data_IF_914903270736
#
_entry.id   IF_914903270736
#
_cell.length_a   1.000
_cell.length_b   1.000
_cell.length_c   1.000
_cell.angle_alpha   90.00
_cell.angle_beta   90.00
_cell.angle_gamma   90.00
#
_symmetry.space_group_name_H-M   'P 1'
#
loop_
_entity.id
_entity.type
_entity.pdbx_description
1 polymer ?
#
# COMPACT_ATOMS: atom_id res chain seq x y z
N UNK A 1 -14.14 14.25 8.67
CA UNK A 1 -16.07 13.69 8.54
C UNK A 1 -16.68 12.82 9.03
N UNK A 2 -17.86 13.45 9.36
CA UNK A 2 -18.53 12.99 10.30
C UNK A 2 -19.69 12.40 9.56
N UNK A 3 -20.21 10.69 9.99
CA UNK A 3 -20.88 9.97 8.88
C UNK A 3 -22.43 10.74 8.98
N UNK A 4 -23.10 11.86 9.69
CA UNK A 4 -24.29 12.73 9.84
C UNK A 4 -24.65 13.40 8.30
N UNK A 5 -22.90 14.28 7.78
CA UNK A 5 -23.09 14.45 6.44
C UNK A 5 -23.89 14.08 5.51
N UNK A 6 -23.81 12.97 4.94
CA UNK A 6 -24.23 12.01 4.41
C UNK A 6 -25.23 11.05 4.39
N UNK A 7 -26.04 11.52 5.02
CA UNK A 7 -27.52 10.77 5.65
C UNK A 7 -26.97 9.29 6.97
N UNK A 8 -27.15 9.63 7.93
CA UNK A 8 -26.72 8.52 9.17
C UNK A 8 -27.51 7.45 8.57
N UNK A 9 -27.49 6.84 9.39
CA UNK A 9 -28.70 5.53 9.51
C UNK A 9 -28.96 4.95 11.08
N UNK A 10 -30.07 5.28 11.59
CA UNK A 10 -30.44 4.60 12.90
C UNK A 10 -30.15 3.62 13.04
N UNK A 11 -29.75 3.34 14.25
CA UNK A 11 -28.97 1.97 14.81
C UNK A 11 -30.48 0.98 14.74
N UNK A 12 -30.32 -0.32 14.42
CA UNK A 12 -31.24 -0.85 14.12
C UNK A 12 -31.28 -1.92 15.47
N UNK A 13 -30.12 -2.23 16.14
CA UNK A 13 -30.01 -3.15 17.69
C UNK A 13 -30.69 -2.41 18.35
N UNK A 14 -32.05 -3.13 19.11
CA UNK A 14 -32.68 -2.21 20.00
C UNK A 14 -31.81 -2.21 21.50
N UNK A 15 -31.03 -3.25 21.70
CA UNK A 15 -30.19 -3.21 22.70
C UNK A 15 -29.15 -3.68 22.59
N UNK A 16 -27.97 -2.53 23.16
CA UNK A 16 -26.47 -2.99 22.91
C UNK A 16 -25.75 -2.20 24.03
N UNK A 17 -24.81 -2.88 24.51
CA UNK A 17 -23.66 -2.61 25.74
C UNK A 17 -23.39 -1.34 25.06
N UNK A 18 -23.01 -0.26 26.23
CA UNK A 18 -22.53 0.52 25.85
C UNK A 18 -20.92 0.76 25.75
N UNK A 19 -20.07 0.90 24.77
CA UNK A 19 -18.58 1.12 24.72
C UNK A 19 -17.79 -0.57 23.99
N UNK A 20 -18.84 -1.32 23.79
CA UNK A 20 -18.47 -2.69 23.61
C UNK A 20 -19.11 -2.97 22.11
N UNK A 21 -17.64 -3.34 21.18
CA UNK A 21 -18.05 -3.06 20.02
C UNK A 21 -18.68 -4.53 19.57
N UNK A 22 -18.20 -5.59 20.17
CA UNK A 22 -18.94 -6.85 19.28
C UNK A 22 -19.00 -8.25 20.51
N UNK A 23 -18.22 -8.17 21.76
CA UNK A 23 -18.31 -9.27 22.54
C UNK A 23 -18.09 -8.58 23.79
N UNK A 24 -18.49 -9.36 24.74
CA UNK A 24 -18.99 -8.51 26.20
C UNK A 24 -16.90 -9.06 26.44
N UNK A 25 -16.31 -8.07 26.76
CA UNK A 25 -15.23 -8.39 27.66
C UNK A 25 -14.73 -9.87 28.67
N UNK A 26 -14.13 -10.83 28.46
CA UNK A 26 -14.00 -12.05 29.57
C UNK A 26 -15.33 -13.06 29.49
N UNK A 27 -16.45 -12.65 28.62
CA UNK A 27 -17.61 -13.89 28.75
C UNK A 27 -17.78 -14.06 27.79
N UNK A 28 -17.03 -13.82 26.52
CA UNK A 28 -17.62 -14.42 24.64
C UNK A 28 -18.59 -14.34 23.86
N UNK A 29 -19.88 -13.77 25.06
CA UNK A 29 -21.12 -13.11 24.60
C UNK A 29 -21.02 -12.06 24.33
N UNK A 30 -21.95 -11.92 22.85
CA UNK A 30 -22.67 -10.79 21.99
C UNK A 30 -22.67 -9.55 23.10
N UNK A 31 -22.16 -8.28 22.64
CA UNK A 31 -22.47 -7.16 22.99
C UNK A 31 -23.68 -6.85 23.19
N UNK A 32 -24.42 -7.48 22.24
CA UNK A 32 -25.84 -7.03 21.30
C UNK A 32 -27.14 -7.78 21.36
N UNK A 33 -28.13 -7.35 21.23
CA UNK A 33 -29.37 -8.44 21.11
C UNK A 33 -29.55 -8.78 19.62
N UNK A 34 -29.60 -10.04 18.99
CA UNK A 34 -29.92 -9.73 17.70
C UNK A 34 -31.27 -9.67 16.82
N UNK A 35 -32.60 -10.26 17.90
CA UNK A 35 -33.55 -9.76 17.75
C UNK A 35 -34.26 -8.88 18.87
N UNK A 36 -35.32 -8.30 19.20
CA UNK A 36 -35.77 -7.72 17.64
C UNK A 36 -34.68 -6.30 16.90
N UNK A 37 -35.20 -5.94 16.05
CA UNK A 37 -34.00 -5.25 14.70
C UNK A 37 -35.49 -4.25 14.93
N UNK A 38 -35.30 -2.83 14.46
CA UNK A 38 -35.69 -1.77 13.91
C UNK A 38 -36.17 -2.05 12.81
N UNK A 39 -37.10 -1.20 11.62
CA UNK A 39 -37.07 -1.05 10.31
C UNK A 39 -35.68 0.25 10.42
N UNK A 40 -35.37 -0.45 8.89
CA UNK A 40 -34.58 0.59 8.08
C UNK A 40 -34.98 1.71 8.28
N UNK A 41 -34.29 2.80 8.86
CA UNK A 41 -34.56 4.54 9.18
C UNK A 41 -33.22 5.03 8.55
N UNK A 42 -32.99 6.25 7.79
CA UNK A 42 -31.79 6.73 7.42
C UNK A 42 -32.49 8.17 7.32
N UNK A 43 -31.77 9.15 8.24
CA UNK A 43 -31.84 10.62 8.30
C UNK A 43 -31.32 11.20 6.73
N UNK A 44 -32.15 12.09 6.19
CA UNK A 44 -31.53 13.33 5.17
C UNK A 44 -30.66 13.38 5.34
N UNK A 45 -29.90 13.46 4.31
CA UNK A 45 -28.30 13.67 3.57
C UNK A 45 -28.11 15.26 3.84
N UNK A 46 -27.90 15.94 4.67
CA UNK A 46 -27.17 17.47 4.55
C UNK A 46 -26.62 17.64 3.42
N UNK A 47 -25.24 16.71 2.95
CA UNK A 47 -24.91 17.05 1.88
C UNK A 47 -24.77 15.89 0.53
N UNK A 48 -24.81 16.48 -0.38
CA UNK A 48 -24.21 15.30 -1.32
C UNK A 48 -22.76 15.19 -1.82
N UNK A 49 -22.91 13.69 -2.12
CA UNK A 49 -21.25 13.28 -2.25
C UNK A 49 -20.40 13.41 -3.42
N UNK A 50 -19.00 13.79 -3.45
CA UNK A 50 -18.34 14.31 -4.25
C UNK A 50 -17.55 13.48 -4.77
N UNK A 51 -16.89 13.55 -5.47
CA UNK A 51 -16.01 12.46 -5.96
C UNK A 51 -14.40 13.03 -5.07
N UNK A 52 -14.03 12.10 -4.62
CA UNK A 52 -12.46 12.43 -3.52
C UNK A 52 -13.02 12.30 -1.69
N UNK A 53 -14.37 12.61 -1.98
CA UNK A 53 -14.99 13.12 -0.49
C UNK A 53 -14.21 11.62 0.13
N UNK A 54 -14.10 12.11 1.31
CA UNK A 54 -13.69 10.20 2.73
C UNK A 54 -15.14 10.27 3.03
N UNK A 55 -15.28 8.89 3.15
CA UNK A 55 -16.51 8.54 3.18
C UNK A 55 -16.39 6.86 4.36
N UNK A 56 -17.08 7.22 5.40
CA UNK A 56 -17.61 6.03 6.04
C UNK A 56 -18.61 5.16 6.11
N UNK A 57 -18.61 4.12 6.04
CA UNK A 57 -19.42 2.92 5.53
C UNK A 57 -19.13 1.69 6.28
N UNK A 58 -20.29 0.96 6.69
CA UNK A 58 -20.05 -0.59 7.74
C UNK A 58 -19.66 -1.40 6.12
N UNK A 59 -18.20 -1.88 6.52
CA UNK A 59 -18.15 -3.12 5.59
C UNK A 59 -19.18 -4.73 5.43
N UNK A 60 -19.62 -4.28 4.26
CA UNK A 60 -20.71 -5.11 3.37
C UNK A 60 -20.48 -6.69 3.83
N UNK A 61 -19.41 -7.32 3.17
CA UNK A 61 -19.03 -8.47 3.68
C UNK A 61 -18.45 -9.10 5.04
N UNK A 62 -18.78 -8.27 6.01
CA UNK A 62 -17.92 -8.44 7.61
C UNK A 62 -18.92 -10.19 8.19
N UNK A 63 -18.40 -10.57 8.05
CA UNK A 63 -18.30 -12.09 8.59
C UNK A 63 -17.71 -12.38 10.25
N UNK A 64 -16.78 -11.58 10.14
CA UNK A 64 -15.61 -11.94 11.12
C UNK A 64 -15.50 -11.15 12.55
N UNK A 65 -15.79 -11.86 13.64
CA UNK A 65 -15.68 -11.58 15.16
C UNK A 65 -14.52 -10.93 15.37
N UNK A 66 -13.51 -11.58 14.87
CA UNK A 66 -12.05 -10.82 15.74
C UNK A 66 -11.08 -10.61 14.06
N UNK A 67 -10.67 -9.48 14.25
CA UNK A 67 -9.68 -10.19 12.65
C UNK A 67 -8.54 -10.22 13.20
N UNK A 68 -8.00 -10.84 11.54
CA UNK A 68 -6.87 -11.81 11.87
C UNK A 68 -7.16 -13.41 12.42
N UNK A 69 -8.25 -13.56 13.32
CA UNK A 69 -8.29 -15.01 13.39
C UNK A 69 -9.19 -15.58 12.47
N UNK A 70 -8.94 -17.15 12.01
CA UNK A 70 -9.85 -18.29 11.01
C UNK A 70 -10.84 -18.61 12.15
N UNK A 71 -11.90 -18.14 11.90
CA UNK A 71 -13.22 -18.48 12.57
C UNK A 71 -14.30 -18.42 11.54
N UNK A 72 -15.51 -19.62 11.87
CA UNK A 72 -16.95 -19.71 11.67
C UNK A 72 -17.25 -18.33 11.47
N UNK A 73 -17.65 -17.92 9.83
CA UNK A 73 -18.71 -16.74 9.63
C UNK A 73 -19.78 -16.19 10.74
N UNK A 74 -19.83 -15.38 10.61
CA UNK A 74 -21.96 -14.44 11.76
C UNK A 74 -21.92 -13.75 11.08
N UNK A 75 -23.22 -13.97 10.66
CA UNK A 75 -24.19 -13.12 10.30
C UNK A 75 -24.23 -11.73 10.93
N UNK A 76 -23.38 -10.51 11.34
CA UNK A 76 -23.92 -9.64 12.01
C UNK A 76 -25.27 -8.31 11.65
N UNK A 77 -25.45 -7.92 12.26
CA UNK A 77 -26.68 -6.64 11.91
C UNK A 77 -25.54 -5.70 11.37
N UNK A 78 -26.61 -4.77 10.25
CA UNK A 78 -25.64 -3.73 9.41
C UNK A 78 -24.96 -2.87 10.68
N UNK A 79 -25.70 -2.27 11.75
CA UNK A 79 -24.87 -1.53 12.77
C UNK A 79 -23.82 -1.85 13.44
N UNK A 80 -23.49 -3.02 13.63
CA UNK A 80 -22.55 -3.85 14.27
C UNK A 80 -21.44 -4.37 13.18
N UNK A 81 -21.80 -4.24 12.59
CA UNK A 81 -20.67 -4.65 10.96
C UNK A 81 -19.35 -3.24 11.37
N UNK A 82 -18.24 -3.96 11.36
CA UNK A 82 -17.13 -2.83 11.20
C UNK A 82 -17.29 -1.87 10.14
N UNK A 83 -16.34 -0.59 10.72
CA UNK A 83 -16.41 0.29 9.88
C UNK A 83 -14.98 0.52 9.21
N UNK A 84 -15.51 1.11 7.51
CA UNK A 84 -14.29 1.15 6.41
C UNK A 84 -13.85 2.69 6.59
N UNK A 85 -13.32 3.52 6.94
CA UNK A 85 -12.95 4.63 6.01
C UNK A 85 -11.98 4.68 4.25
N UNK A 86 -12.61 5.14 3.89
CA UNK A 86 -12.49 4.66 2.12
C UNK A 86 -12.54 5.96 1.45
N UNK A 87 -12.08 6.63 -0.02
CA UNK A 87 -12.52 7.85 -0.59
C UNK A 87 -13.31 7.46 -1.71
N UNK A 88 -14.52 8.21 -2.01
CA UNK A 88 -15.34 8.11 -2.53
C UNK A 88 -14.81 8.40 -3.76
N UNK A 89 -14.54 7.56 -4.92
CA UNK A 89 -13.58 7.36 -6.17
C UNK A 89 -14.88 7.94 -7.78
N UNK A 90 -15.70 6.90 -7.38
CA UNK A 90 -16.91 7.22 -8.36
C UNK A 90 -18.35 7.14 -7.35
N UNK A 91 -19.39 8.33 -8.10
CA UNK A 91 -20.77 8.73 -7.87
C UNK A 91 -21.60 7.50 -9.03
N UNK A 92 -23.22 7.32 -8.59
CA UNK A 92 -23.88 6.97 -9.17
C UNK A 92 -24.21 7.74 -10.44
N UNK A 93 -23.86 6.93 -11.73
CA UNK A 93 -24.07 6.64 -13.34
C UNK A 93 -22.07 7.37 -14.03
N UNK A 94 -21.60 7.01 -13.06
CA UNK A 94 -20.30 7.22 -13.60
C UNK A 94 -19.67 5.83 -14.32
N UNK A 95 -19.02 5.63 -15.17
CA UNK A 95 -18.19 4.49 -15.31
C UNK A 95 -16.84 4.45 -15.36
N UNK A 96 -16.53 3.78 -14.19
CA UNK A 96 -15.16 3.32 -13.34
C UNK A 96 -14.78 2.54 -14.27
N UNK A 97 -13.11 2.96 -14.58
CA UNK A 97 -12.51 2.04 -15.19
C UNK A 97 -10.94 1.78 -14.96
N UNK A 98 -10.69 0.91 -14.66
CA UNK A 98 -8.74 0.71 -14.17
C UNK A 98 -8.21 -0.01 -15.66
N UNK A 99 -7.23 1.09 -16.49
CA UNK A 99 -6.84 0.81 -17.58
C UNK A 99 -4.91 1.34 -16.98
N UNK A 100 -4.28 0.16 -17.08
CA UNK A 100 -2.48 0.18 -16.95
C UNK A 100 -2.14 0.89 -15.62
N UNK A 101 -3.33 0.43 -14.44
CA UNK A 101 -3.33 1.00 -13.12
C UNK A 101 -3.60 2.41 -12.54
N UNK A 102 -4.02 3.09 -14.23
CA UNK A 102 -4.57 4.22 -13.74
C UNK A 102 -6.02 4.08 -13.67
N UNK A 103 -6.75 5.21 -12.93
CA UNK A 103 -8.38 5.69 -12.51
C UNK A 103 -8.93 6.21 -13.42
N UNK A 104 -9.81 5.52 -14.47
CA UNK A 104 -10.72 6.26 -15.35
C UNK A 104 -12.38 6.69 -14.90
N UNK A 105 -12.41 7.71 -15.05
CA UNK A 105 -14.44 8.09 -14.52
C UNK A 105 -14.37 9.15 -15.99
N UNK A 106 -15.56 8.18 -16.44
CA UNK A 106 -16.26 8.41 -17.63
C UNK A 106 -15.38 8.70 -19.36
N UNK A 107 -14.19 7.94 -19.16
CA UNK A 107 -13.42 8.09 -20.03
C UNK A 107 -12.34 8.88 -19.94
N UNK A 108 -12.14 9.61 -18.88
CA UNK A 108 -11.58 11.22 -18.60
C UNK A 108 -10.32 10.46 -17.39
N UNK A 109 -9.06 10.63 -17.07
CA UNK A 109 -8.05 10.29 -15.85
C UNK A 109 -8.82 11.18 -14.63
N UNK A 110 -8.64 10.31 -13.52
CA UNK A 110 -9.17 10.71 -12.25
C UNK A 110 -8.46 11.59 -11.82
N UNK A 111 -9.00 12.85 -11.66
CA UNK A 111 -7.90 13.74 -10.01
C UNK A 111 -8.07 13.48 -9.11
N UNK A 112 -6.82 12.73 -8.53
CA UNK A 112 -6.64 12.69 -7.59
C UNK A 112 -6.27 13.96 -6.66
N UNK A 113 -6.36 13.91 -4.97
CA UNK A 113 -6.39 15.23 -4.38
C UNK A 113 -4.99 15.28 -4.52
N UNK A 114 -4.60 16.48 -3.95
CA UNK A 114 -2.96 16.87 -3.84
C UNK A 114 -2.10 15.84 -3.27
N UNK A 115 -2.85 15.85 -1.94
CA UNK A 115 -1.71 15.13 -1.33
C UNK A 115 -1.69 13.46 -1.25
N UNK A 116 -2.36 12.97 -2.86
CA UNK A 116 -2.35 11.58 -2.94
C UNK A 116 -1.32 11.77 -4.45
N UNK A 117 0.03 10.89 -4.31
CA UNK A 117 1.32 10.60 -4.59
C UNK A 117 1.21 9.34 -5.09
N UNK A 118 0.45 8.80 -5.76
CA UNK A 118 0.43 7.31 -6.53
C UNK A 118 1.48 7.29 -6.91
N UNK A 119 2.48 5.92 -6.77
CA UNK A 119 3.54 5.67 -7.05
C UNK A 119 3.29 4.27 -7.91
N UNK A 120 4.23 4.35 -8.97
CA UNK A 120 3.87 3.08 -10.08
C UNK A 120 5.37 2.76 -10.03
N UNK A 121 5.67 1.37 -10.53
CA UNK A 121 6.62 1.09 -10.90
C UNK A 121 6.93 1.02 -12.68
N UNK A 122 8.33 1.82 -12.63
CA UNK A 122 9.18 2.26 -13.58
C UNK A 122 10.46 1.32 -14.18
N UNK A 123 10.42 0.67 -15.40
CA UNK A 123 11.87 0.09 -15.49
C UNK A 123 12.92 1.01 -16.53
N UNK A 124 14.12 1.28 -15.80
CA UNK A 124 14.96 2.25 -16.14
C UNK A 124 15.95 1.64 -17.01
N UNK A 125 16.43 1.78 -17.85
CA UNK A 125 17.36 0.96 -18.70
C UNK A 125 18.93 1.86 -18.94
N UNK A 126 19.76 1.46 -18.73
CA UNK A 126 21.01 2.33 -19.23
C UNK A 126 22.20 1.09 -19.34
N UNK A 127 22.60 1.69 -20.48
CA UNK A 127 24.27 1.02 -21.32
C UNK A 127 25.49 1.27 -20.25
N UNK A 128 25.10 2.30 -19.31
CA UNK A 128 26.49 2.58 -18.65
C UNK A 128 26.10 2.22 -17.28
N UNK A 129 24.91 2.17 -17.07
CA UNK A 129 24.41 1.38 -15.79
C UNK A 129 23.53 2.61 -14.66
N UNK A 130 22.72 2.13 -14.13
CA UNK A 130 22.07 3.60 -13.28
C UNK A 130 22.36 3.47 -12.19
N UNK A 131 23.60 5.23 -12.11
CA UNK A 131 23.76 5.97 -11.01
C UNK A 131 22.91 5.76 -9.83
N UNK A 132 22.78 5.20 -8.84
CA UNK A 132 21.99 5.09 -7.29
C UNK A 132 22.00 6.45 -6.90
N UNK A 133 23.21 7.68 -7.08
CA UNK A 133 23.83 8.60 -6.43
C UNK A 133 22.79 9.97 -7.53
N UNK A 134 22.53 10.04 -8.58
CA UNK A 134 21.65 10.39 -9.60
C UNK A 134 20.20 10.73 -9.02
N UNK A 135 19.50 9.52 -9.15
CA UNK A 135 18.66 9.04 -8.38
C UNK A 135 17.99 9.63 -6.98
N UNK A 136 19.03 9.74 -5.72
CA UNK A 136 19.26 10.61 -4.76
C UNK A 136 18.59 11.62 -5.08
N UNK A 137 20.16 12.04 -6.00
CA UNK A 137 20.09 13.82 -5.75
C UNK A 137 18.87 14.32 -6.00
N UNK A 138 18.05 13.41 -6.94
CA UNK A 138 16.37 13.81 -7.62
C UNK A 138 15.26 13.54 -6.10
N UNK A 139 15.89 13.20 -4.79
CA UNK A 139 14.90 12.29 -4.06
C UNK A 139 14.09 11.16 -4.56
N UNK A 140 14.29 10.39 -5.92
CA UNK A 140 13.73 9.18 -5.99
C UNK A 140 14.54 8.32 -4.83
N UNK A 141 13.40 7.44 -4.09
CA UNK A 141 14.17 6.64 -2.99
C UNK A 141 13.40 4.95 -3.30
N UNK A 142 12.21 5.12 -3.61
CA UNK A 142 11.78 3.94 -4.23
C UNK A 142 12.48 2.35 -5.49
N UNK A 143 14.14 2.59 -4.97
CA UNK A 143 14.41 1.36 -5.82
C UNK A 143 15.61 1.09 -4.58
N UNK A 144 16.02 -0.31 -5.31
CA UNK A 144 17.19 -0.89 -4.24
C UNK A 144 18.65 -0.89 -4.84
N UNK A 145 19.13 -1.58 -4.38
CA UNK A 145 20.96 -0.96 -4.61
C UNK A 145 21.74 -2.52 -4.36
N UNK A 146 22.29 -3.00 -5.20
CA UNK A 146 22.85 -4.32 -5.17
C UNK A 146 24.65 -3.76 -4.71
N UNK A 147 24.92 -4.93 -4.14
CA UNK A 147 26.34 -4.22 -3.33
C UNK A 147 27.25 -5.76 -3.10
N UNK A 148 28.21 -5.66 -3.56
CA UNK A 148 29.49 -7.01 -3.68
C UNK A 148 29.91 -6.23 -2.38
N UNK A 149 30.34 -7.55 -1.39
CA UNK A 149 31.00 -7.25 -0.14
C UNK A 149 32.00 -8.44 -0.09
N UNK A 150 32.81 -7.88 0.24
CA UNK A 150 33.91 -8.69 0.57
C UNK A 150 34.93 -8.29 2.28
N UNK A 151 35.11 -9.69 2.33
CA UNK A 151 35.97 -9.42 3.94
C UNK A 151 34.61 -10.12 5.44
N UNK A 152 33.82 -10.77 4.98
CA UNK A 152 32.92 -11.12 6.20
C UNK A 152 33.51 -12.49 6.73
N UNK A 153 34.52 -12.65 7.34
CA UNK A 153 35.42 -13.64 7.86
C UNK A 153 34.48 -14.16 9.20
N UNK A 154 33.85 -13.67 10.00
CA UNK A 154 33.09 -13.74 10.98
C UNK A 154 31.32 -13.81 10.65
N UNK A 155 30.47 -14.81 11.69
CA UNK A 155 28.63 -14.50 11.99
C UNK A 155 28.55 -12.87 12.68
N UNK A 156 29.73 -12.38 13.42
CA UNK A 156 29.21 -11.77 13.58
C UNK A 156 29.40 -10.10 13.19
N UNK A 157 30.07 -9.84 12.09
CA UNK A 157 30.46 -8.96 10.70
C UNK A 157 28.92 -8.92 10.20
N UNK A 158 28.44 -10.16 9.71
CA UNK A 158 26.95 -10.56 9.30
C UNK A 158 26.38 -10.00 10.20
N UNK A 159 25.58 -10.28 10.83
CA UNK A 159 24.97 -10.05 12.17
C UNK A 159 25.09 -8.54 11.97
N UNK A 160 25.39 -7.75 12.16
CA UNK A 160 26.11 -6.47 11.86
C UNK A 160 25.42 -5.39 10.63
N UNK A 161 25.42 -6.30 9.71
CA UNK A 161 24.69 -5.91 8.38
C UNK A 161 23.27 -6.32 8.24
N UNK A 162 23.21 -7.53 8.65
CA UNK A 162 21.53 -7.97 8.70
C UNK A 162 20.27 -7.10 8.41
N UNK A 163 20.42 -6.10 9.53
CA UNK A 163 19.52 -5.32 9.24
C UNK A 163 19.08 -4.45 7.86
N UNK A 164 20.21 -4.04 7.20
CA UNK A 164 20.26 -3.20 6.06
C UNK A 164 20.40 -3.78 4.72
N UNK A 165 20.02 -5.11 4.46
CA UNK A 165 20.03 -6.66 3.87
C UNK A 165 18.52 -7.11 3.75
N UNK A 166 18.20 -6.36 2.52
CA UNK A 166 16.73 -7.07 1.92
C UNK A 166 16.73 -8.44 1.65
N UNK A 167 17.49 -8.75 0.64
CA UNK A 167 17.73 -9.78 0.38
C UNK A 167 19.24 -10.40 0.10
N UNK A 168 19.63 -11.78 0.02
CA UNK A 168 21.10 -12.27 -0.33
C UNK A 168 20.69 -13.14 -1.49
N UNK A 169 21.43 -12.86 -2.48
CA UNK A 169 21.48 -13.16 -3.87
C UNK A 169 22.17 -14.48 -3.83
N UNK A 170 23.54 -14.12 -3.32
CA UNK A 170 25.15 -14.84 -3.30
C UNK A 170 25.47 -14.71 -1.48
N UNK A 171 25.96 -16.23 -1.76
CA UNK A 171 26.78 -16.48 -0.15
C UNK A 171 27.88 -17.05 -0.69
N UNK A 172 28.12 -16.75 -1.57
CA UNK A 172 29.94 -17.27 -1.58
C UNK A 172 30.41 -16.08 -0.75
N UNK A 173 31.26 -17.03 -0.05
CA UNK A 173 32.40 -16.29 0.88
C UNK A 173 33.17 -15.10 0.55
N UNK A 174 34.14 -15.16 -0.99
CA UNK A 174 34.51 -14.02 -1.28
C UNK A 174 33.32 -13.18 -1.84
N UNK A 175 32.70 -13.42 -2.38
CA UNK A 175 31.67 -12.40 -3.47
C UNK A 175 30.42 -12.68 -3.22
N UNK A 176 30.10 -12.03 -1.56
CA UNK A 176 29.00 -11.55 -1.21
C UNK A 176 28.03 -10.97 -1.69
N UNK A 177 26.62 -11.37 -2.20
CA UNK A 177 26.14 -10.46 -3.48
C UNK A 177 24.69 -10.30 -2.58
N UNK A 178 24.55 -8.78 -2.04
CA UNK A 178 23.26 -8.44 -1.58
C UNK A 178 22.37 -6.91 -1.96
N UNK A 179 21.11 -7.45 -1.70
CA UNK A 179 20.42 -6.55 -2.46
C UNK A 179 19.89 -5.40 -1.16
N UNK A 180 19.53 -3.95 -0.92
CA UNK A 180 19.52 -2.98 0.13
C UNK A 180 18.57 -2.34 -0.44
N UNK A 181 17.79 -1.31 0.89
CA UNK A 181 16.90 -0.30 0.20
C UNK A 181 18.03 0.83 -0.51
N UNK A 182 17.20 1.84 -0.38
CA UNK A 182 17.67 2.91 -1.40
C UNK A 182 19.26 3.64 -0.42
N UNK A 183 18.84 3.84 0.48
CA UNK A 183 19.72 4.14 1.47
C UNK A 183 21.35 3.18 1.45
N UNK A 184 20.75 1.61 1.56
CA UNK A 184 22.37 1.02 1.66
C UNK A 184 22.61 0.81 2.99
N UNK A 185 23.54 0.06 3.12
CA UNK A 185 24.71 0.14 4.51
C UNK A 185 25.17 1.14 4.66
N UNK A 186 25.44 1.97 5.84
CA UNK A 186 25.49 2.89 6.27
C UNK A 186 27.33 3.10 6.22
N UNK A 187 27.79 3.68 5.99
CA UNK A 187 29.48 4.01 6.19
C UNK A 187 30.45 3.98 7.43
N UNK A 188 29.16 3.99 8.41
CA UNK A 188 30.08 3.90 10.05
C UNK A 188 29.82 2.46 10.43
N UNK A 189 29.01 1.38 9.70
CA UNK A 189 28.55 0.03 10.11
C UNK A 189 29.57 -0.36 8.91
N UNK A 190 30.07 0.16 7.93
CA UNK A 190 31.17 -0.82 6.80
C UNK A 190 32.40 -0.62 7.29
N UNK A 191 32.37 0.44 8.36
CA UNK A 191 33.72 0.97 9.06
C UNK A 191 34.12 -0.10 10.19
N UNK A 192 33.28 0.15 11.07
CA UNK A 192 33.33 -0.71 11.80
C UNK A 192 33.46 -1.89 12.05
N UNK A 193 32.65 -2.61 10.95
CA UNK A 193 32.98 -4.40 10.24
C UNK A 193 33.79 -4.57 9.59
N UNK A 194 34.94 -3.48 8.89
CA UNK A 194 36.26 -3.40 8.73
C UNK A 194 35.67 -4.20 6.64
N UNK A 195 34.29 -3.72 6.70
CA UNK A 195 33.94 -4.53 5.07
C UNK A 195 34.38 -3.72 4.46
N UNK A 196 34.48 -5.12 3.16
CA UNK A 196 34.75 -3.80 1.45
C UNK A 196 33.42 -4.11 1.00
N UNK A 197 32.81 -2.90 0.73
CA UNK A 197 31.76 -2.67 0.13
C UNK A 197 32.02 -1.95 -1.26
N UNK A 198 31.12 -2.64 -2.54
CA UNK A 198 31.29 -2.04 -3.76
C UNK A 198 30.19 -2.32 -4.07
N UNK A 199 29.51 -0.95 -4.85
CA UNK A 199 27.89 -0.93 -5.21
C UNK A 199 27.98 -1.54 -6.80
N UNK A 200 26.84 -2.45 -7.52
CA UNK A 200 27.01 -3.07 -8.77
C UNK A 200 26.14 -1.67 -9.65
N UNK A 201 26.56 -1.39 -10.51
CA UNK A 201 25.66 -0.68 -11.35
C UNK A 201 24.62 -1.61 -12.04
N UNK A 202 23.77 -1.68 -11.61
CA UNK A 202 22.70 -2.34 -12.53
C UNK A 202 22.07 -1.67 -14.55
N UNK A 203 22.61 -2.20 -15.40
CA UNK A 203 22.09 -2.23 -16.85
C UNK A 203 20.12 -1.75 -16.71
N UNK A 204 19.86 -2.37 -15.86
CA UNK A 204 18.38 -2.25 -15.60
C UNK A 204 17.82 -2.53 -14.45
N UNK A 205 16.68 -1.95 -13.96
CA UNK A 205 16.38 -1.57 -12.30
C UNK A 205 14.99 -1.04 -12.50
N UNK A 206 14.00 -2.02 -11.97
CA UNK A 206 12.69 -1.17 -11.53
C UNK A 206 12.92 0.01 -10.30
N UNK A 207 12.37 0.71 -10.59
CA UNK A 207 12.31 2.06 -9.63
C UNK A 207 10.45 1.97 -9.31
N UNK A 208 10.00 2.32 -7.99
CA UNK A 208 8.85 2.69 -7.63
C UNK A 208 9.31 4.59 -7.59
N UNK A 209 8.35 5.30 -8.35
CA UNK A 209 8.26 6.42 -8.41
C UNK A 209 6.63 7.24 -8.87
N UNK A 210 6.71 8.43 -8.75
CA UNK A 210 5.46 9.57 -8.52
C UNK A 210 5.67 9.44 -10.04
N UNK A 211 4.62 10.02 -11.18
CA UNK A 211 4.16 10.36 -12.40
C UNK A 211 5.59 12.16 -12.94
N UNK A 212 5.12 12.79 -11.56
CA UNK A 212 5.94 14.15 -11.41
C UNK A 212 7.52 13.83 -11.29
N UNK A 213 8.23 12.73 -10.40
CA UNK A 213 9.44 12.25 -10.72
C UNK A 213 10.17 11.93 -11.76
N UNK A 214 8.94 10.89 -13.15
CA UNK A 214 9.03 10.31 -13.84
C UNK A 214 9.06 11.31 -15.11
N UNK A 215 8.83 12.16 -15.14
CA UNK A 215 8.55 13.66 -15.88
C UNK A 215 10.56 14.05 -15.78
N UNK A 216 10.88 14.53 -14.69
CA UNK A 216 11.76 15.00 -13.80
C UNK A 216 13.19 13.69 -14.78
N UNK A 217 12.77 12.88 -14.76
CA UNK A 217 13.86 12.35 -14.95
C UNK A 217 14.14 12.05 -16.38
N UNK A 218 12.90 12.23 -17.39
CA UNK A 218 12.73 11.88 -18.81
C UNK A 218 13.41 13.45 -19.52
N UNK A 219 12.89 14.56 -18.64
CA UNK A 219 13.61 15.56 -18.77
C UNK A 219 15.03 15.96 -19.39
N UNK A 220 15.89 15.24 -17.92
CA UNK A 220 16.94 15.25 -17.80
C UNK A 220 17.73 14.34 -18.87
N UNK A 221 16.74 13.40 -19.21
CA UNK A 221 17.63 11.93 -20.61
C UNK A 221 18.92 11.70 -19.95
N UNK A 222 18.66 11.38 -18.87
CA UNK A 222 20.15 10.48 -17.47
C UNK A 222 20.01 9.34 -17.73
N UNK A 223 19.12 8.37 -18.18
CA UNK A 223 18.77 7.30 -18.63
C UNK A 223 18.70 7.31 -20.27
N UNK A 224 18.77 5.56 -21.24
CA UNK A 224 18.28 5.26 -22.16
C UNK A 224 16.91 5.51 -22.61
N UNK A 225 16.76 4.61 -21.38
CA UNK A 225 14.90 4.07 -21.83
C UNK A 225 14.41 4.16 -20.57
N UNK A 226 12.94 4.73 -20.15
CA UNK A 226 12.53 4.97 -18.91
C UNK A 226 10.79 4.01 -19.39
N UNK A 227 10.52 3.44 -19.04
CA UNK A 227 8.70 3.34 -19.28
C UNK A 227 8.13 2.12 -18.06
N UNK A 228 6.33 2.74 -17.93
CA UNK A 228 5.78 2.44 -16.85
C UNK A 228 5.67 0.64 -17.22
N UNK A 229 5.99 0.11 -15.89
CA UNK A 229 5.38 -1.11 -15.99
C UNK A 229 4.12 -1.28 -15.56
N UNK A 230 3.09 -2.48 -16.22
CA UNK A 230 1.83 -2.57 -15.72
C UNK A 230 0.97 -3.41 -16.63
N UNK A 231 0.00 -4.67 -16.00
CA UNK A 231 -0.23 -5.99 -15.94
C UNK A 231 -0.94 -5.45 -17.49
N UNK A 232 -0.97 -5.97 -18.68
CA UNK A 232 -1.31 -6.07 -19.99
C UNK A 232 -2.39 -6.96 -20.15
N UNK A 233 -2.32 -8.40 -19.33
CA UNK A 233 -3.46 -8.82 -19.39
C UNK A 233 -4.64 -8.79 -18.41
N UNK A 234 -6.01 -8.75 -19.03
CA UNK A 234 -6.77 -8.71 -18.25
C UNK A 234 -7.38 -9.18 -17.00
N UNK A 235 -7.05 -9.63 -16.02
CA UNK A 235 -7.34 -10.56 -14.86
C UNK A 235 -8.29 -9.86 -14.26
N UNK A 236 -9.74 -10.68 -14.52
CA UNK A 236 -10.78 -10.34 -13.64
C UNK A 236 -10.62 -10.64 -12.06
N UNK A 237 -10.87 -9.92 -11.02
CA UNK A 237 -10.44 -9.86 -9.39
C UNK A 237 -11.44 -10.62 -8.89
N UNK A 238 -11.71 -11.87 -9.08
CA UNK A 238 -12.37 -13.01 -8.72
C UNK A 238 -12.51 -12.93 -7.10
N UNK A 239 -11.14 -12.47 -6.32
CA UNK A 239 -10.77 -12.71 -4.62
C UNK A 239 -11.17 -11.49 -4.21
N UNK A 240 -11.45 -10.41 -4.76
CA UNK A 240 -11.77 -9.03 -3.83
C UNK A 240 -12.95 -8.22 -4.17
N UNK A 241 -13.69 -8.74 -5.07
CA UNK A 241 -14.53 -9.00 -5.54
C UNK A 241 -15.52 -9.84 -6.57
N UNK A 242 -15.59 -10.67 -5.26
CA UNK A 242 -16.71 -11.91 -6.09
C UNK A 242 -17.83 -11.63 -6.29
#
# INVERSE_FOLDING_TARGET
MSKYHYGARVPKTVAAFPMVHDTIVGTGIRSYLNKPQLPYLRIPAIKKIKRNDLVTFNWPADTVRRFFVKEAGVVKPIDKKSNYVKRCVAIPGDKLEIIDGLLYINNELSKLPYRAKPLFNYRVTSQNGISSKELLKLNITGFNRKFKISGINSNQQFEGIRPYISSLISSDIENFIVTTGYKGIPSKIIAENRLRVTEIKEREKIISMTNSDFEKLESKKTFDSIYRIFKTTKSYNTSFFP
#
